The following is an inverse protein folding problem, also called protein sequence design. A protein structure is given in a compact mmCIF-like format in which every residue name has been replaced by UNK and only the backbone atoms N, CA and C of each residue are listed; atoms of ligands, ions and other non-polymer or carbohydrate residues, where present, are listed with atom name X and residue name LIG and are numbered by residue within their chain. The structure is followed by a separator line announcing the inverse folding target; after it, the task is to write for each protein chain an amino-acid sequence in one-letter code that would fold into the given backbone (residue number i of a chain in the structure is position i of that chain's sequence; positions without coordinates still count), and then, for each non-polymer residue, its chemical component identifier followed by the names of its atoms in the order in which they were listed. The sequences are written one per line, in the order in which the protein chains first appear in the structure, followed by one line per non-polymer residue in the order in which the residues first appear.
data_IF_351704352050
#
_entry.id   IF_351704352050
#
_cell.length_a   1.000
_cell.length_b   1.000
_cell.length_c   1.000
_cell.angle_alpha   90.00
_cell.angle_beta   90.00
_cell.angle_gamma   90.00
#
_symmetry.space_group_name_H-M   'P 1'
#
loop_
_entity.id
_entity.type
_entity.pdbx_description
1 polymer ?
#
# COMPACT_ATOMS: atom_id res chain seq x y z
N UNK A 1 -13.18 -35.96 31.49
CA UNK A 1 -12.91 -35.68 30.15
C UNK A 1 -11.85 -34.99 30.00
N UNK A 2 -11.02 -35.13 29.40
CA UNK A 2 -9.70 -34.34 29.21
C UNK A 2 -9.47 -34.74 27.83
N UNK A 3 -9.86 -33.95 26.58
CA UNK A 3 -9.00 -34.18 25.20
C UNK A 3 -7.80 -33.73 25.26
N UNK A 4 -7.07 -34.56 25.55
CA UNK A 4 -5.75 -34.28 24.76
C UNK A 4 -5.67 -34.08 23.13
N UNK A 5 -5.49 -32.68 23.19
CA UNK A 5 -5.02 -32.82 21.49
C UNK A 5 -3.98 -33.22 21.34
N UNK A 6 -4.23 -34.27 20.46
CA UNK A 6 -3.40 -35.00 19.82
C UNK A 6 -1.91 -34.24 19.04
N UNK A 7 -1.50 -34.07 19.35
CA UNK A 7 0.32 -33.27 18.42
C UNK A 7 0.30 -34.54 17.61
N UNK A 8 -0.21 -33.93 16.26
CA UNK A 8 0.27 -35.03 15.15
C UNK A 8 1.88 -34.89 15.18
N UNK A 9 2.56 -35.97 15.55
CA UNK A 9 3.79 -35.86 15.53
C UNK A 9 3.56 -36.94 14.52
N UNK A 10 4.26 -36.29 13.45
CA UNK A 10 5.30 -36.84 12.44
C UNK A 10 5.01 -38.61 12.62
N UNK A 11 4.46 -39.28 11.32
CA UNK A 11 4.81 -40.19 10.53
C UNK A 11 5.17 -40.35 9.67
N UNK A 12 7.12 -40.56 9.23
CA UNK A 12 7.55 -41.29 8.51
C UNK A 12 7.98 -40.09 7.20
N UNK A 13 9.01 -39.17 7.59
CA UNK A 13 9.58 -38.63 6.48
C UNK A 13 8.72 -38.34 5.16
N UNK A 14 7.59 -37.29 5.37
CA UNK A 14 6.08 -36.70 4.30
C UNK A 14 7.09 -35.35 4.47
N UNK A 15 7.12 -34.97 3.43
CA UNK A 15 7.41 -33.28 3.57
C UNK A 15 5.86 -32.91 3.46
N UNK A 16 5.79 -31.71 4.18
CA UNK A 16 4.56 -30.48 4.19
C UNK A 16 4.66 -29.76 3.13
N UNK A 17 3.25 -29.67 2.74
CA UNK A 17 2.78 -28.55 1.86
C UNK A 17 2.88 -27.10 2.30
N UNK A 18 2.80 -26.27 1.35
CA UNK A 18 2.58 -24.76 1.40
C UNK A 18 1.47 -24.66 2.30
N UNK A 19 1.52 -23.81 3.62
CA UNK A 19 0.52 -23.86 4.33
C UNK A 19 0.61 -24.31 5.64
N UNK A 20 1.23 -25.71 5.45
CA UNK A 20 1.19 -27.05 6.41
C UNK A 20 1.91 -26.61 7.53
N UNK A 21 1.95 -27.15 8.51
CA UNK A 21 3.01 -26.75 9.80
C UNK A 21 4.46 -27.64 9.64
N UNK A 22 5.41 -27.37 9.93
CA UNK A 22 6.92 -27.38 9.96
C UNK A 22 7.83 -27.58 11.19
N UNK A 23 8.99 -28.12 11.39
CA UNK A 23 9.51 -28.29 12.01
C UNK A 23 11.60 -28.00 11.71
N UNK A 24 11.23 -27.20 10.99
CA UNK A 24 12.46 -26.77 10.28
C UNK A 24 12.39 -27.03 8.73
N UNK A 25 13.36 -26.36 7.61
CA UNK A 25 13.30 -26.01 6.37
C UNK A 25 13.36 -27.12 5.45
N UNK A 26 13.89 -28.32 6.15
CA UNK A 26 13.61 -29.55 5.30
C UNK A 26 12.62 -30.08 5.48
N UNK A 27 11.51 -29.79 5.89
CA UNK A 27 10.57 -29.86 6.57
C UNK A 27 9.32 -29.74 5.08
N UNK A 28 9.77 -28.82 4.40
CA UNK A 28 8.92 -28.59 3.53
C UNK A 28 9.01 -29.45 2.02
N UNK A 29 8.20 -29.57 1.06
CA UNK A 29 7.87 -30.07 -0.28
C UNK A 29 8.87 -29.61 -1.16
N UNK A 30 9.22 -28.21 -1.03
CA UNK A 30 10.21 -27.46 -2.01
C UNK A 30 11.15 -26.91 -0.96
N UNK A 31 12.29 -27.54 -0.34
CA UNK A 31 13.09 -26.84 -0.09
C UNK A 31 14.33 -25.99 -0.68
N UNK A 32 13.67 -25.83 -2.19
CA UNK A 32 14.10 -24.99 -3.12
C UNK A 32 13.84 -23.44 -3.16
N UNK A 33 12.30 -23.33 -2.80
CA UNK A 33 11.60 -22.08 -2.99
C UNK A 33 10.91 -22.14 -1.72
N UNK A 34 10.66 -22.97 -0.89
CA UNK A 34 9.93 -22.93 0.36
C UNK A 34 10.96 -23.00 1.34
N UNK A 35 10.90 -22.16 2.69
CA UNK A 35 11.47 -22.50 3.83
C UNK A 35 10.24 -21.89 5.29
N UNK A 36 10.35 -22.80 5.96
CA UNK A 36 9.84 -22.85 7.32
C UNK A 36 10.02 -21.53 8.25
N UNK A 37 8.91 -20.83 7.60
CA UNK A 37 8.58 -19.62 8.28
C UNK A 37 7.02 -19.54 9.62
N UNK A 38 7.57 -18.86 10.99
CA UNK A 38 6.50 -19.07 11.79
C UNK A 38 6.16 -20.53 12.09
N UNK A 39 6.89 -21.67 11.69
CA UNK A 39 5.94 -23.03 11.96
C UNK A 39 5.09 -23.61 10.88
N UNK A 40 5.45 -22.68 10.02
CA UNK A 40 4.68 -23.11 8.59
C UNK A 40 5.63 -22.79 7.68
N UNK A 41 5.02 -23.98 6.56
CA UNK A 41 5.95 -23.89 5.21
C UNK A 41 5.39 -22.63 4.56
N UNK A 42 6.74 -21.49 3.85
CA UNK A 42 5.84 -20.46 2.87
C UNK A 42 7.27 -20.21 1.84
N UNK A 43 6.61 -19.37 0.99
CA UNK A 43 7.75 -19.49 0.16
C UNK A 43 8.69 -17.69 0.72
N UNK A 44 9.65 -18.61 0.08
CA UNK A 44 11.62 -17.97 0.60
C UNK A 44 10.94 -16.44 0.29
N UNK A 45 11.76 -15.54 0.88
CA UNK A 45 11.87 -14.27 0.90
C UNK A 45 12.10 -13.36 -0.68
N UNK A 46 12.77 -14.77 -1.39
CA UNK A 46 12.89 -13.83 -2.66
C UNK A 46 11.90 -14.88 -3.58
N UNK A 47 10.85 -15.34 -3.31
CA UNK A 47 9.78 -16.06 -3.94
C UNK A 47 8.59 -15.27 -3.64
N UNK A 48 7.26 -15.74 -4.14
CA UNK A 48 5.86 -15.20 -4.17
C UNK A 48 5.11 -16.36 -4.41
N UNK A 49 3.93 -16.13 -3.80
CA UNK A 49 2.71 -17.44 -4.17
C UNK A 49 1.91 -16.63 -5.59
N UNK A 50 1.81 -17.66 -6.17
CA UNK A 50 0.97 -17.42 -7.44
C UNK A 50 -0.35 -17.26 -6.66
N UNK A 51 -1.26 -16.97 -7.59
CA UNK A 51 -2.83 -16.66 -7.08
C UNK A 51 -3.75 -17.97 -7.17
N UNK A 52 -3.09 -19.27 -8.02
CA UNK A 52 -3.35 -20.62 -8.36
C UNK A 52 -3.19 -20.78 -7.07
N UNK A 53 -2.45 -20.52 -6.17
CA UNK A 53 -1.51 -22.02 -5.13
C UNK A 53 -1.30 -23.05 -5.31
N UNK A 54 -0.75 -22.77 -6.85
CA UNK A 54 0.03 -24.01 -7.28
C UNK A 54 1.89 -24.23 -6.70
N UNK A 55 2.47 -23.03 -7.12
CA UNK A 55 3.87 -22.88 -6.96
C UNK A 55 3.99 -21.79 -5.73
N UNK A 56 5.49 -21.95 -5.45
CA UNK A 56 6.33 -20.24 -5.19
C UNK A 56 7.42 -20.13 -6.43
N UNK A 57 6.86 -18.79 -6.83
CA UNK A 57 7.41 -18.66 -8.11
C UNK A 57 8.70 -17.09 -7.86
N UNK A 58 9.96 -17.15 -8.36
CA UNK A 58 10.64 -16.20 -8.20
C UNK A 58 10.35 -14.49 -8.20
N UNK A 59 10.69 -13.86 -7.70
CA UNK A 59 10.78 -12.18 -7.62
C UNK A 59 10.98 -11.44 -8.39
N UNK A 60 10.00 -10.85 -9.27
CA UNK A 60 10.91 -10.28 -10.82
C UNK A 60 10.87 -8.89 -10.42
N UNK A 61 12.12 -8.75 -11.24
CA UNK A 61 13.01 -6.83 -10.99
C UNK A 61 11.96 -5.93 -11.57
N UNK A 62 12.48 -4.51 -10.80
CA UNK A 62 12.01 -3.03 -11.33
C UNK A 62 11.67 -3.38 -12.70
N UNK A 63 10.57 -3.10 -13.55
CA UNK A 63 10.38 -2.81 -14.99
C UNK A 63 9.58 -4.19 -15.57
N UNK A 64 10.01 -5.07 -15.00
CA UNK A 64 9.45 -6.50 -15.77
C UNK A 64 8.09 -6.67 -15.46
N UNK A 65 7.89 -7.42 -16.66
CA UNK A 65 6.30 -7.53 -16.81
C UNK A 65 5.59 -8.90 -15.94
N UNK A 66 4.62 -8.27 -14.92
CA UNK A 66 3.89 -8.58 -13.98
C UNK A 66 2.21 -9.12 -14.16
N UNK A 67 1.58 -10.20 -13.84
CA UNK A 67 0.47 -9.93 -13.34
C UNK A 67 -0.53 -9.76 -12.41
N UNK A 68 -1.42 -8.61 -12.42
CA UNK A 68 -1.70 -7.90 -11.44
C UNK A 68 -2.87 -8.85 -10.46
N UNK A 69 -3.13 -10.17 -10.80
CA UNK A 69 -3.99 -11.50 -10.38
C UNK A 69 -2.87 -11.66 -9.22
N UNK A 70 -1.30 -11.31 -9.08
CA UNK A 70 -0.14 -12.00 -8.23
C UNK A 70 -0.16 -10.69 -7.11
N UNK A 71 0.00 -11.32 -5.72
CA UNK A 71 0.47 -9.98 -5.09
C UNK A 71 2.24 -10.44 -4.82
N UNK A 72 3.04 -9.46 -4.58
CA UNK A 72 4.03 -9.48 -4.23
C UNK A 72 5.29 -10.40 -5.03
N UNK A 73 5.21 -10.18 -6.29
CA UNK A 73 5.72 -10.52 -7.16
C UNK A 73 6.89 -9.44 -7.84
N UNK A 74 7.43 -8.53 -6.93
CA UNK A 74 8.27 -7.58 -7.12
C UNK A 74 9.28 -7.54 -6.08
N UNK A 75 10.98 -7.58 -6.30
CA UNK A 75 12.15 -8.00 -5.91
C UNK A 75 11.79 -6.76 -4.62
N UNK A 76 11.82 -5.50 -5.45
CA UNK A 76 11.49 -4.16 -4.20
C UNK A 76 10.32 -4.34 -3.37
N UNK A 77 10.34 -4.52 -2.15
CA UNK A 77 9.19 -3.99 -0.93
C UNK A 77 8.35 -3.17 -1.51
N UNK A 78 9.05 -1.83 -1.93
CA UNK A 78 7.92 -1.02 -2.07
C UNK A 78 7.90 -0.11 -3.45
N UNK A 79 7.86 -1.53 -4.08
CA UNK A 79 6.68 -1.71 -5.57
C UNK A 79 5.92 -2.75 -5.32
N UNK A 80 5.15 -2.90 -6.32
CA UNK A 80 4.00 -3.42 -6.78
C UNK A 80 4.10 -3.83 -7.89
N UNK A 81 3.18 -4.73 -8.80
CA UNK A 81 2.57 -5.22 -9.50
C UNK A 81 1.62 -3.33 -10.70
N UNK A 82 1.66 -2.94 -11.19
CA UNK A 82 0.68 -1.83 -11.86
C UNK A 82 1.02 -1.64 -13.02
N UNK A 83 -0.33 -0.95 -13.90
CA UNK A 83 -0.30 -0.77 -15.09
C UNK A 83 0.88 0.45 -15.59
N UNK A 84 1.38 0.57 -16.00
CA UNK A 84 2.63 1.70 -16.72
C UNK A 84 2.55 2.20 -17.50
N UNK A 85 1.01 2.77 -17.64
CA UNK A 85 0.25 3.98 -18.43
C UNK A 85 -0.16 3.14 -20.17
N UNK A 86 1.11 2.18 -20.48
CA UNK A 86 0.38 1.34 -21.76
C UNK A 86 -0.41 0.51 -22.28
N UNK A 87 -0.79 0.13 -21.26
CA UNK A 87 -1.48 -1.14 -21.16
C UNK A 87 -1.22 -2.73 -20.78
N UNK A 88 0.27 -2.16 -20.16
CA UNK A 88 1.51 -3.39 -19.82
C UNK A 88 1.19 -3.19 -18.66
N UNK A 89 1.32 -4.42 -17.32
CA UNK A 89 1.53 -4.55 -15.82
C UNK A 89 3.43 -5.18 -15.93
N UNK A 90 3.76 -4.22 -14.71
CA UNK A 90 5.27 -4.18 -14.74
C UNK A 90 5.24 -3.78 -12.92
N UNK A 91 6.21 -4.23 -12.25
CA UNK A 91 6.70 -4.02 -11.27
C UNK A 91 7.07 -2.57 -10.90
N UNK A 92 6.23 -1.87 -10.27
CA UNK A 92 6.72 -0.08 -10.59
C UNK A 92 6.41 0.03 -8.94
N UNK A 93 7.46 1.21 -8.51
CA UNK A 93 7.02 1.45 -7.45
C UNK A 93 5.35 2.28 -7.13
N UNK A 94 5.64 1.69 -5.71
CA UNK A 94 4.11 2.17 -4.90
C UNK A 94 3.66 3.59 -4.92
N UNK A 95 2.50 4.18 -4.72
CA UNK A 95 2.37 5.34 -5.31
C UNK A 95 2.95 6.25 -4.17
N UNK A 96 3.32 5.82 -3.23
CA UNK A 96 4.29 6.52 -2.04
C UNK A 96 5.73 6.81 -2.63
N UNK A 97 6.15 6.25 -3.34
CA UNK A 97 7.11 6.10 -3.69
C UNK A 97 7.72 6.40 -5.38
N UNK A 98 9.15 6.78 -5.51
CA UNK A 98 9.54 7.01 -6.59
C UNK A 98 11.01 6.33 -7.26
N UNK A 99 10.84 5.87 -8.53
CA UNK A 99 12.01 5.25 -9.33
C UNK A 99 13.49 6.06 -8.77
N UNK A 100 14.70 5.12 -8.43
CA UNK A 100 16.01 5.83 -8.06
C UNK A 100 16.56 4.67 -9.14
N UNK A 101 16.72 4.49 -10.34
CA UNK A 101 17.84 3.34 -10.93
C UNK A 101 17.11 2.21 -10.76
N UNK A 102 16.15 1.69 -10.50
CA UNK A 102 15.44 0.64 -10.47
C UNK A 102 14.77 0.38 -8.98
N UNK A 103 15.04 1.06 -7.89
CA UNK A 103 14.94 0.92 -6.66
C UNK A 103 14.38 2.20 -6.30
N UNK A 104 12.54 1.79 -5.42
CA UNK A 104 11.69 2.31 -5.18
C UNK A 104 12.03 3.43 -3.63
N UNK A 105 12.26 4.35 -4.05
CA UNK A 105 12.54 5.46 -2.93
C UNK A 105 11.33 6.47 -2.22
N UNK A 106 11.07 6.68 -1.22
CA UNK A 106 9.72 7.65 -0.43
C UNK A 106 9.89 8.91 -1.22
N UNK A 107 8.65 9.06 -1.42
CA UNK A 107 8.69 10.66 -2.56
C UNK A 107 8.67 11.81 -1.32
N UNK A 108 9.40 12.57 -1.58
CA UNK A 108 10.02 13.85 -0.89
C UNK A 108 8.27 14.80 -0.58
N UNK A 109 8.15 15.25 0.51
CA UNK A 109 7.43 16.38 1.34
C UNK A 109 6.91 17.60 0.66
N UNK A 110 6.28 18.17 0.69
CA UNK A 110 6.42 19.79 0.34
C UNK A 110 7.97 20.58 1.01
N UNK A 111 8.13 21.49 0.66
CA UNK A 111 9.40 22.01 0.74
C UNK A 111 11.08 21.41 1.06
N UNK A 112 10.90 20.25 0.77
CA UNK A 112 11.98 19.56 0.77
C UNK A 112 12.67 19.30 -0.79
N UNK A 113 13.92 19.45 -0.94
CA UNK A 113 14.59 19.82 -2.23
C UNK A 113 14.64 18.48 -3.32
N UNK A 114 14.72 18.77 -4.24
CA UNK A 114 14.46 17.78 -5.45
C UNK A 114 15.55 18.56 -6.90
N UNK A 115 15.38 17.27 -7.49
CA UNK A 115 16.09 17.35 -8.81
C UNK A 115 15.50 17.17 -10.23
N UNK A 116 14.72 16.87 -9.94
CA UNK A 116 13.62 16.36 -11.18
C UNK A 116 12.25 15.97 -10.62
N UNK A 117 11.23 16.37 -12.08
CA UNK A 117 10.18 15.79 -11.51
C UNK A 117 9.69 14.20 -11.36
N UNK A 118 8.27 14.44 -10.59
CA UNK A 118 7.85 13.05 -10.34
C UNK A 118 8.68 12.19 -9.06
N UNK A 119 9.38 13.55 -8.37
CA UNK A 119 10.09 13.03 -6.95
C UNK A 119 9.42 13.23 -5.67
N UNK A 120 8.37 13.85 -6.03
CA UNK A 120 7.68 14.51 -5.05
C UNK A 120 6.22 13.57 -4.68
N UNK A 121 5.38 13.87 -3.57
CA UNK A 121 4.09 13.40 -3.16
C UNK A 121 3.34 13.64 -4.36
N UNK A 122 2.26 12.90 -3.75
CA UNK A 122 0.94 13.15 -5.01
C UNK A 122 0.16 14.75 -4.72
N UNK A 123 0.09 15.16 -5.81
CA UNK A 123 -0.12 17.07 -5.92
C UNK A 123 0.69 17.61 -5.55
N UNK A 124 1.83 17.28 -5.67
CA UNK A 124 3.23 17.99 -5.54
C UNK A 124 4.10 17.95 -6.75
N UNK A 125 4.55 18.51 -7.16
CA UNK A 125 5.92 18.58 -8.42
C UNK A 125 6.96 19.68 -8.20
N UNK A 126 8.33 19.45 -8.02
CA UNK A 126 9.76 19.24 -8.44
C UNK A 126 9.59 20.52 -8.72
N UNK A 127 10.15 22.28 -8.65
CA UNK A 127 10.32 23.39 -8.95
C UNK A 127 11.20 23.35 -9.72
N UNK A 128 12.09 22.57 -10.48
CA UNK A 128 13.30 22.67 -10.98
C UNK A 128 13.60 23.77 -11.62
N UNK A 129 14.87 24.90 -11.62
CA UNK A 129 14.98 25.83 -11.47
C UNK A 129 14.95 27.13 -11.38
N UNK A 130 13.44 26.84 -10.34
CA UNK A 130 13.07 27.96 -9.24
C UNK A 130 13.24 27.39 -7.89
N UNK A 131 12.51 27.19 -7.26
CA UNK A 131 13.27 27.06 -5.75
C UNK A 131 13.93 25.60 -5.74
N UNK A 132 14.34 24.32 -6.42
CA UNK A 132 14.25 23.27 -6.37
C UNK A 132 13.65 22.60 -5.06
N UNK A 133 12.81 22.46 -5.04
CA UNK A 133 11.82 22.13 -3.89
C UNK A 133 10.96 21.55 -4.45
N UNK A 134 10.20 20.91 -3.94
CA UNK A 134 8.61 20.58 -3.76
C UNK A 134 7.38 21.33 -3.31
N UNK A 135 6.68 21.59 -4.05
CA UNK A 135 5.75 22.66 -4.36
C UNK A 135 4.13 21.97 -4.36
N UNK A 136 2.99 22.20 -3.73
CA UNK A 136 2.03 21.48 -3.91
C UNK A 136 1.62 22.37 -5.74
N UNK A 137 0.93 21.26 -6.31
CA UNK A 137 0.12 22.15 -7.51
C UNK A 137 -0.75 22.90 -7.33
N UNK A 138 -1.17 23.56 -8.55
CA UNK A 138 -2.32 24.40 -8.35
C UNK A 138 -3.58 23.85 -8.14
N UNK A 139 -4.04 24.66 -6.34
CA UNK A 139 -5.24 24.04 -6.07
C UNK A 139 -5.40 23.04 -5.27
N UNK A 140 -4.21 23.28 -4.53
CA UNK A 140 -3.50 22.25 -3.22
C UNK A 140 -3.12 22.69 -2.49
N UNK A 141 -2.75 22.41 -1.24
CA UNK A 141 -2.15 23.46 -0.04
C UNK A 141 -1.83 22.17 0.78
N UNK A 142 -0.55 22.68 1.59
CA UNK A 142 0.04 21.72 2.76
C UNK A 142 -1.18 21.49 3.42
N UNK A 143 -1.43 20.26 4.23
CA UNK A 143 -1.90 20.00 5.52
C UNK A 143 -1.30 19.58 6.25
N UNK A 144 -1.44 19.12 7.67
CA UNK A 144 -0.87 18.79 8.68
C UNK A 144 0.17 17.25 8.45
N UNK A 145 1.51 17.18 8.78
CA UNK A 145 2.23 16.25 8.69
C UNK A 145 1.65 14.77 8.47
N UNK A 146 0.55 13.99 9.57
CA UNK A 146 -0.06 12.86 9.61
C UNK A 146 -0.83 12.56 8.62
N UNK A 147 -1.23 13.37 7.32
CA UNK A 147 -2.32 13.02 6.55
C UNK A 147 -1.11 12.51 5.39
N UNK A 148 -1.66 11.00 4.63
CA UNK A 148 -1.26 10.76 3.75
C UNK A 148 -1.18 11.61 2.33
N UNK A 149 -2.14 12.33 2.81
CA UNK A 149 -2.04 13.63 1.38
C UNK A 149 -1.34 14.65 1.93
N UNK A 150 -0.11 14.79 2.03
CA UNK A 150 0.47 16.12 2.12
C UNK A 150 -0.23 17.79 1.32
N UNK A 151 -0.51 16.95 0.22
CA UNK A 151 -0.91 18.07 -0.76
C UNK A 151 -2.49 18.03 -0.59
N UNK A 152 -3.56 18.28 -0.40
CA UNK A 152 -4.88 18.22 -0.35
C UNK A 152 -5.66 19.02 -0.62
N UNK A 153 -6.58 18.91 -1.81
CA UNK A 153 -7.66 19.85 -2.13
C UNK A 153 -7.89 20.99 -1.47
N UNK A 154 -8.10 22.02 -1.87
CA UNK A 154 -9.32 22.86 -1.30
C UNK A 154 -10.26 22.59 -1.92
N UNK A 155 -10.93 22.00 -1.22
CA UNK A 155 -12.39 21.59 -1.05
C UNK A 155 -13.45 22.95 -0.90
N UNK A 156 -13.91 24.00 -1.76
CA UNK A 156 -14.55 24.83 -1.43
C UNK A 156 -16.17 24.73 -1.31
N UNK A 157 -16.11 24.52 0.44
CA UNK A 157 -17.10 24.71 1.28
C UNK A 157 -17.72 25.86 0.55
N UNK A 158 -18.90 25.61 -0.64
CA UNK A 158 -19.85 26.82 -0.95
C UNK A 158 -20.43 27.30 0.36
N UNK A 159 -20.06 28.33 1.16
CA UNK A 159 -20.70 28.80 2.41
C UNK A 159 -22.29 28.76 2.13
N UNK A 160 -22.99 28.09 2.75
CA UNK A 160 -24.52 27.77 2.79
C UNK A 160 -24.84 29.14 3.62
N UNK A 161 -25.12 30.16 2.75
CA UNK A 161 -25.09 31.36 3.28
C UNK A 161 -26.68 31.43 3.78
N UNK A 162 -27.18 30.63 5.00
CA UNK A 162 -28.82 30.08 5.28
C UNK A 162 -28.60 30.65 6.72
N UNK A 163 -28.83 32.46 6.59
CA UNK A 163 -30.49 33.20 7.25
C UNK A 163 -30.47 32.63 8.67
N UNK A 164 -29.87 33.22 10.09
CA UNK A 164 -31.00 33.75 11.33
C UNK A 164 -32.53 33.60 10.65
N UNK A 165 -32.94 33.06 11.47
CA UNK A 165 -34.48 32.91 11.54
C UNK A 165 -34.70 33.58 13.04
N UNK A 166 -35.30 34.80 13.54
CA UNK A 166 -35.27 35.28 14.31
C UNK A 166 -36.32 34.72 14.77
N UNK A 167 -36.66 34.58 16.00
CA UNK A 167 -38.33 34.07 16.01
C UNK A 167 -38.91 35.07 16.75
N UNK A 168 -39.37 36.22 16.50
CA UNK A 168 -40.35 36.96 16.50
C UNK A 168 -41.98 36.59 16.35
N UNK A 169 -42.76 37.06 16.94
CA UNK A 169 -44.06 36.30 17.19
C UNK A 169 -44.74 35.01 17.29
N UNK A 170 -45.13 34.66 18.66
CA UNK A 170 -45.89 34.08 19.10
C UNK A 170 -46.66 34.37 20.61
N UNK A 171 -46.93 35.22 20.46
CA UNK A 171 -47.78 36.22 21.72
C UNK A 171 -48.94 35.95 21.54
N UNK A 172 -49.83 34.98 21.43
CA UNK A 172 -51.44 34.84 21.34
C UNK A 172 -51.69 33.93 22.38
N UNK A 173 -52.28 35.33 23.55
CA UNK A 173 -53.88 34.95 24.42
C UNK A 173 -53.87 33.79 25.13
N UNK A 174 -53.66 34.21 26.21
CA UNK A 174 -54.97 34.48 27.32
C UNK A 174 -56.52 33.80 26.49
N UNK A 175 -56.83 32.50 27.24
CA UNK A 175 -57.95 32.28 27.08
C UNK A 175 -58.35 30.47 28.01
N UNK A 176 -57.65 30.88 28.87
CA UNK A 176 -58.70 29.93 29.76
C UNK A 176 -59.10 30.36 31.29
N UNK A 177 -60.31 30.87 30.53
CA UNK A 177 -61.79 31.14 31.91
C UNK A 177 -62.23 30.44 31.21
#
# INVERSE_FOLDING_TARGET
MLLKCAKLSQTNGATAAYGEACDGSTACTDTTTQECISDTCQCKTTYFRNHENTACEAKIAYDAACDTADSGQCTDANSECKDDGTRTTKCLCKTTHYDVSGTCTIRKNPDIACTATGQCVTNAECDVGGTDKCECNTGYTETPIDTPTMCSGVVKFASVSYMYVVPILLTMMSLLR
#
